data_IF_589783829005
#
_entry.id   IF_589783829005
#
_cell.length_a   1.000
_cell.length_b   1.000
_cell.length_c   1.000
_cell.angle_alpha   90.00
_cell.angle_beta   90.00
_cell.angle_gamma   90.00
#
_symmetry.space_group_name_H-M   'P 1'
#
loop_
_entity.id
_entity.type
_entity.pdbx_description
1 polymer ?
#
# COMPACT_ATOMS: atom_id res chain seq x y z
N UNK A 1 3.11 -34.08 -14.68
CA UNK A 1 3.28 -32.76 -15.11
C UNK A 1 2.14 -31.71 -14.54
N UNK A 2 2.76 -31.49 -13.26
CA UNK A 2 2.62 -30.48 -11.76
C UNK A 2 3.55 -29.76 -11.49
N UNK A 3 4.49 -29.43 -12.81
CA UNK A 3 5.86 -28.76 -11.76
C UNK A 3 5.80 -27.69 -11.77
N UNK A 4 5.30 -26.57 -12.32
CA UNK A 4 4.50 -25.18 -11.78
C UNK A 4 4.11 -24.69 -10.62
N UNK A 5 3.02 -25.46 -10.10
CA UNK A 5 2.56 -25.35 -8.84
C UNK A 5 1.69 -26.52 -8.27
N UNK A 6 1.90 -26.77 -6.92
CA UNK A 6 1.62 -28.14 -6.13
C UNK A 6 1.11 -27.30 -4.70
N UNK A 7 -0.57 -27.30 -4.35
CA UNK A 7 -0.89 -26.76 -3.00
C UNK A 7 -0.06 -27.89 -1.98
N UNK A 8 0.15 -28.60 -2.08
CA UNK A 8 1.18 -29.63 -1.21
C UNK A 8 2.43 -28.97 -1.03
N UNK A 9 3.14 -28.74 -2.00
CA UNK A 9 4.41 -28.31 -1.52
C UNK A 9 4.40 -26.53 -0.99
N UNK A 10 3.53 -25.98 -1.56
CA UNK A 10 2.82 -24.18 -1.16
C UNK A 10 2.54 -24.51 0.27
N UNK A 11 1.34 -25.36 0.74
CA UNK A 11 1.47 -25.12 2.05
C UNK A 11 2.26 -25.38 2.85
N UNK A 12 3.12 -26.86 2.70
CA UNK A 12 4.56 -27.03 3.63
C UNK A 12 5.68 -26.03 3.50
N UNK A 13 6.06 -24.94 2.61
CA UNK A 13 6.41 -23.93 2.44
C UNK A 13 5.92 -23.23 3.33
N UNK A 14 4.63 -22.85 3.05
CA UNK A 14 3.92 -21.92 4.00
C UNK A 14 3.85 -21.77 5.41
N UNK A 15 3.44 -22.97 5.62
CA UNK A 15 3.98 -23.71 7.59
C UNK A 15 5.00 -23.41 7.76
N UNK A 16 6.29 -23.75 7.03
CA UNK A 16 7.91 -23.36 7.09
C UNK A 16 8.02 -21.86 7.25
N UNK A 17 7.70 -21.27 6.48
CA UNK A 17 7.80 -20.18 6.58
C UNK A 17 7.33 -19.05 7.77
N UNK A 18 5.55 -19.76 8.04
CA UNK A 18 5.17 -18.92 8.91
C UNK A 18 5.98 -19.14 10.34
N UNK A 19 6.24 -20.62 10.85
CA UNK A 19 6.70 -20.84 11.78
C UNK A 19 8.26 -20.16 12.46
N UNK A 20 9.27 -20.27 10.78
CA UNK A 20 10.42 -19.44 10.91
C UNK A 20 10.08 -17.61 11.51
N UNK A 21 9.21 -17.27 10.48
CA UNK A 21 9.26 -15.99 10.83
C UNK A 21 8.31 -15.21 11.49
N UNK A 22 7.34 -16.12 12.79
CA UNK A 22 6.34 -15.90 13.23
C UNK A 22 6.66 -14.81 14.54
N UNK A 23 8.08 -15.36 15.02
CA UNK A 23 8.48 -14.19 16.24
C UNK A 23 8.72 -12.86 15.54
N UNK A 24 9.32 -12.65 14.42
CA UNK A 24 9.39 -11.29 13.65
C UNK A 24 8.19 -10.64 13.66
N UNK A 25 6.96 -11.64 12.62
CA UNK A 25 6.09 -10.92 12.27
C UNK A 25 5.39 -10.65 13.47
N UNK A 26 5.05 -11.24 14.61
CA UNK A 26 4.54 -10.93 15.81
C UNK A 26 5.27 -9.94 16.48
N UNK A 27 6.44 -9.87 16.48
CA UNK A 27 7.34 -7.85 17.04
C UNK A 27 6.51 -7.14 16.13
N UNK A 28 6.95 -7.23 14.67
CA UNK A 28 6.34 -5.91 13.75
C UNK A 28 4.83 -5.93 13.84
N UNK A 29 4.54 -7.00 14.35
CA UNK A 29 2.31 -6.81 14.58
C UNK A 29 2.14 -5.50 16.00
N UNK A 30 3.01 -6.04 16.97
CA UNK A 30 3.52 -5.45 17.93
C UNK A 30 3.62 -4.10 18.29
N UNK A 31 5.03 -3.74 16.87
CA UNK A 31 5.16 -2.52 16.87
C UNK A 31 4.41 -1.40 15.84
N UNK A 32 3.89 -2.23 15.09
CA UNK A 32 2.68 -1.77 14.17
C UNK A 32 1.05 -0.97 15.39
N UNK A 33 0.79 -1.98 16.09
CA UNK A 33 -0.20 -1.50 16.54
C UNK A 33 0.54 -0.31 18.02
N UNK A 34 1.57 -0.36 18.34
CA UNK A 34 2.45 0.46 19.03
C UNK A 34 2.92 1.75 18.73
N UNK A 35 2.94 1.49 17.54
CA UNK A 35 3.30 3.10 16.67
C UNK A 35 1.88 3.80 15.99
N UNK A 36 0.75 2.97 15.70
CA UNK A 36 -0.30 3.50 15.48
C UNK A 36 -1.57 3.58 16.86
N UNK A 37 -1.01 3.17 17.77
CA UNK A 37 -1.15 3.52 19.08
C UNK A 37 -0.40 5.26 19.61
N UNK A 38 0.22 5.55 19.56
CA UNK A 38 1.51 6.71 20.03
C UNK A 38 0.67 7.44 18.71
N UNK A 39 0.57 7.68 17.44
CA UNK A 39 0.15 8.31 16.81
C UNK A 39 -1.61 8.66 17.29
N UNK A 40 -2.13 7.85 17.05
CA UNK A 40 -3.89 7.90 17.96
C UNK A 40 -3.98 9.08 18.81
N UNK A 41 -3.37 8.19 19.92
CA UNK A 41 -3.26 8.67 21.38
C UNK A 41 -2.91 10.29 21.19
N UNK A 42 -1.53 10.64 20.61
CA UNK A 42 -1.47 11.55 20.32
C UNK A 42 -1.82 13.08 19.47
N UNK A 43 -3.09 12.24 18.66
CA UNK A 43 -3.95 12.94 18.01
C UNK A 43 -4.79 13.25 19.12
N UNK A 44 -5.57 12.19 19.95
CA UNK A 44 -6.57 12.24 21.27
C UNK A 44 -5.73 13.35 21.96
N UNK A 45 -5.12 13.44 22.26
CA UNK A 45 -4.33 14.36 23.53
C UNK A 45 -4.35 15.70 22.89
N UNK A 46 -3.87 15.80 21.50
CA UNK A 46 -4.11 17.51 20.73
C UNK A 46 -5.56 18.11 20.60
N UNK A 47 -6.24 17.29 19.97
CA UNK A 47 -7.61 17.96 19.13
C UNK A 47 -8.14 16.01 19.54
N UNK A 48 -10.11 16.43 18.84
CA UNK A 48 -10.89 15.31 18.67
C UNK A 48 -10.74 14.64 17.93
N UNK A 49 -10.80 13.32 17.81
CA UNK A 49 -10.51 12.59 17.04
C UNK A 49 -12.03 11.97 16.29
N UNK A 50 -12.31 12.77 15.24
CA UNK A 50 -12.96 12.60 14.88
C UNK A 50 -12.95 11.79 13.56
N UNK A 51 -13.75 10.78 12.62
CA UNK A 51 -13.85 10.26 11.63
C UNK A 51 -12.94 10.41 10.44
N UNK A 52 -12.93 11.41 9.80
CA UNK A 52 -12.34 12.10 8.97
C UNK A 52 -10.78 12.01 9.24
N UNK A 53 -9.98 12.21 10.33
CA UNK A 53 -8.70 12.32 10.65
C UNK A 53 -8.50 10.48 11.05
N UNK A 54 -9.26 10.24 11.68
CA UNK A 54 -8.90 8.11 11.80
C UNK A 54 -9.05 8.05 10.17
N UNK A 55 -9.27 8.05 9.74
CA UNK A 55 -9.68 7.76 8.15
C UNK A 55 -8.55 8.08 7.37
N UNK A 56 -7.58 9.13 7.41
CA UNK A 56 -6.85 9.77 6.90
C UNK A 56 -5.38 8.70 7.33
N UNK A 57 -5.64 8.74 9.09
CA UNK A 57 -4.77 7.80 9.59
C UNK A 57 -4.22 6.47 9.03
N UNK A 58 -5.71 5.99 9.29
CA UNK A 58 -5.93 4.72 8.40
C UNK A 58 -5.21 4.76 7.33
N UNK A 59 -5.48 5.54 6.53
CA UNK A 59 -5.16 5.62 4.74
C UNK A 59 -3.48 5.81 4.90
N UNK A 60 -2.97 6.42 5.15
CA UNK A 60 -1.39 6.79 5.40
C UNK A 60 -0.82 5.94 5.91
N UNK A 61 -1.44 5.38 7.36
CA UNK A 61 -0.95 3.75 7.72
C UNK A 61 -0.30 2.77 7.14
N UNK A 62 -1.80 2.40 6.53
CA UNK A 62 -1.78 1.46 5.15
C UNK A 62 -0.25 1.67 4.37
N UNK A 63 -0.58 2.76 3.92
CA UNK A 63 0.12 2.88 2.41
C UNK A 63 1.77 2.91 3.02
N UNK A 64 2.12 3.77 3.96
CA UNK A 64 3.27 3.82 4.41
C UNK A 64 3.81 2.09 5.29
N UNK A 65 3.24 1.85 6.45
CA UNK A 65 3.33 0.67 6.79
C UNK A 65 3.39 -0.77 5.77
N UNK A 66 2.61 -0.52 4.84
CA UNK A 66 2.67 -1.87 3.82
C UNK A 66 3.63 -1.75 2.94
N UNK A 67 4.03 -1.09 2.60
CA UNK A 67 5.24 -0.38 1.78
C UNK A 67 6.41 -1.06 2.33
N UNK A 68 6.30 -0.58 3.52
CA UNK A 68 7.88 -0.75 4.47
C UNK A 68 7.87 -2.66 4.61
N UNK A 69 7.01 -2.74 5.64
CA UNK A 69 6.60 -4.06 5.46
C UNK A 69 7.00 -5.20 3.71
N UNK A 70 6.28 -4.68 2.82
CA UNK A 70 6.18 -5.80 1.45
C UNK A 70 8.12 -5.34 1.13
N UNK A 71 8.75 -4.46 1.50
CA UNK A 71 10.28 -3.79 1.15
C UNK A 71 10.88 -5.49 1.92
N UNK A 72 10.55 -5.23 3.14
CA UNK A 72 10.83 -6.05 4.13
C UNK A 72 11.13 -7.56 3.83
N UNK A 73 10.18 -7.92 3.34
CA UNK A 73 9.88 -9.38 3.07
C UNK A 73 10.55 -9.94 1.80
N UNK A 74 10.49 -8.80 0.72
CA UNK A 74 11.43 -9.34 -0.35
C UNK A 74 13.05 -8.95 -0.39
N UNK A 75 13.12 -8.43 0.37
CA UNK A 75 14.96 -8.13 1.18
C UNK A 75 15.55 -9.24 1.00
N UNK A 76 15.17 -10.61 1.22
CA UNK A 76 16.29 -11.79 1.22
C UNK A 76 16.75 -11.83 -0.07
N UNK A 77 15.61 -11.72 -1.53
CA UNK A 77 15.58 -12.03 -2.45
C UNK A 77 16.72 -10.86 -3.56
N UNK A 78 16.79 -9.91 -2.88
CA UNK A 78 17.85 -8.65 -3.28
C UNK A 78 19.61 -8.98 -2.81
N UNK A 79 19.63 -10.07 -1.22
CA UNK A 79 21.04 -10.12 -1.09
C UNK A 79 21.36 -11.45 -1.65
N UNK A 80 22.40 -11.72 -1.90
CA UNK A 80 23.09 -12.69 -2.74
C UNK A 80 23.16 -13.74 -2.26
N UNK A 81 23.43 -13.45 -0.86
CA UNK A 81 23.57 -14.81 0.79
C UNK A 81 22.99 -15.88 1.02
N UNK A 82 21.38 -14.91 0.65
CA UNK A 82 19.98 -15.27 1.30
C UNK A 82 19.31 -15.67 0.15
N UNK A 83 19.50 -14.93 -1.20
CA UNK A 83 19.02 -15.09 -2.27
C UNK A 83 19.31 -16.85 -2.63
N UNK A 84 20.93 -17.27 -2.56
CA UNK A 84 21.37 -18.47 -2.53
C UNK A 84 20.49 -19.85 -1.80
N UNK A 85 20.29 -19.41 -1.10
CA UNK A 85 19.86 -20.39 0.47
C UNK A 85 18.10 -20.28 -0.14
N UNK A 86 17.30 -19.05 -0.54
CA UNK A 86 15.95 -19.92 -0.67
C UNK A 86 15.26 -19.94 -2.19
N UNK A 87 16.91 -20.09 -3.04
CA UNK A 87 16.62 -20.50 -4.61
C UNK A 87 16.79 -21.90 -4.31
N UNK A 88 17.89 -22.53 -3.40
CA UNK A 88 17.76 -23.55 -3.18
C UNK A 88 17.18 -24.48 -2.98
N UNK A 89 15.79 -24.32 -2.31
CA UNK A 89 15.11 -25.04 -1.28
C UNK A 89 13.87 -25.25 -2.74
N UNK A 90 13.55 -27.14 -2.61
CA UNK A 90 12.72 -27.49 -3.63
C UNK A 90 11.53 -27.21 -3.57
N UNK A 91 11.05 -25.88 -4.21
CA UNK A 91 9.93 -25.62 -4.53
C UNK A 91 9.83 -24.77 -5.76
N UNK A 92 8.85 -24.22 -6.07
CA UNK A 92 8.53 -24.18 -7.32
C UNK A 92 8.69 -22.54 -7.47
N UNK A 93 9.36 -21.49 -8.76
CA UNK A 93 9.47 -20.19 -8.08
C UNK A 93 7.98 -18.88 -7.84
N UNK A 94 7.38 -20.25 -8.68
CA UNK A 94 5.37 -19.31 -8.22
C UNK A 94 5.18 -19.51 -6.56
N UNK A 95 5.41 -21.07 -6.08
CA UNK A 95 5.24 -21.39 -4.78
C UNK A 95 5.78 -20.16 -3.95
N UNK A 96 6.90 -19.88 -4.19
CA UNK A 96 7.90 -18.91 -3.52
C UNK A 96 7.59 -17.33 -3.40
N UNK A 97 7.02 -16.92 -4.62
CA UNK A 97 6.78 -15.92 -5.01
C UNK A 97 5.32 -15.62 -4.78
N UNK A 98 4.42 -16.78 -4.18
CA UNK A 98 3.08 -16.54 -3.92
C UNK A 98 3.44 -16.53 -2.01
N UNK A 99 4.34 -17.29 -1.15
CA UNK A 99 4.33 -17.07 0.02
C UNK A 99 4.12 -15.55 0.32
N UNK A 100 5.45 -15.17 -0.61
CA UNK A 100 5.66 -13.25 0.15
C UNK A 100 4.47 -12.76 -0.47
N UNK A 101 4.12 -13.06 -1.56
CA UNK A 101 3.03 -12.31 -1.65
C UNK A 101 1.88 -12.48 -0.88
N UNK A 102 1.08 -13.17 -0.48
CA UNK A 102 0.06 -13.75 0.57
C UNK A 102 0.34 -12.90 1.68
N UNK A 103 1.56 -13.05 2.38
CA UNK A 103 1.96 -12.28 3.42
C UNK A 103 2.21 -10.92 3.49
N UNK A 104 3.23 -10.56 2.63
CA UNK A 104 2.85 -9.21 2.07
C UNK A 104 1.70 -8.35 2.18
N UNK A 105 0.49 -8.93 0.92
CA UNK A 105 -0.15 -8.56 0.46
C UNK A 105 -1.29 -8.55 1.44
N UNK A 106 -2.25 -9.88 1.89
CA UNK A 106 -3.17 -10.04 2.38
C UNK A 106 -3.34 -10.57 3.74
N UNK A 107 -2.34 -10.94 4.48
CA UNK A 107 -2.37 -11.19 5.25
C UNK A 107 -1.78 -9.75 6.27
N UNK A 108 -1.23 -9.18 5.53
CA UNK A 108 -0.79 -7.54 6.45
C UNK A 108 -2.37 -7.06 6.61
N UNK A 109 -2.76 -6.98 5.04
CA UNK A 109 -3.91 -5.85 5.09
C UNK A 109 -5.01 -6.24 5.88
N UNK A 110 -5.02 -7.89 6.43
CA UNK A 110 -6.30 -8.30 7.30
C UNK A 110 -5.50 -7.96 8.87
N UNK A 111 -4.11 -8.08 8.91
CA UNK A 111 -3.39 -7.89 10.30
C UNK A 111 -3.60 -6.34 10.65
N UNK A 112 -3.18 -5.40 9.62
CA UNK A 112 -3.17 -3.99 9.43
C UNK A 112 -4.61 -3.41 9.90
N UNK A 113 -5.53 -4.01 9.36
CA UNK A 113 -7.18 -3.70 9.47
C UNK A 113 -7.17 -3.72 10.94
N UNK A 114 -7.22 -5.12 11.35
CA UNK A 114 -7.62 -5.34 12.92
C UNK A 114 -7.13 -4.68 13.96
N UNK A 115 -5.66 -4.61 13.43
CA UNK A 115 -4.77 -3.90 14.87
C UNK A 115 -5.20 -2.27 14.55
N UNK A 116 -5.48 -1.51 13.54
CA UNK A 116 -5.88 -0.35 13.57
C UNK A 116 -7.47 -0.11 14.65
N UNK A 117 -8.10 -0.71 14.37
CA UNK A 117 -9.83 -0.92 14.82
C UNK A 117 -9.74 -1.07 15.91
N UNK A 118 -8.82 -2.13 16.45
CA UNK A 118 -8.32 -2.50 18.12
C UNK A 118 -8.11 -1.20 18.92
N UNK A 119 -6.95 -0.63 18.28
CA UNK A 119 -6.12 0.42 18.74
C UNK A 119 -7.30 2.07 18.95
N UNK A 120 -8.01 1.62 17.62
CA UNK A 120 -8.56 3.25 17.55
C UNK A 120 -9.72 2.98 18.40
N UNK A 121 -10.66 1.61 18.55
CA UNK A 121 -11.57 1.35 19.87
C UNK A 121 -10.96 1.43 21.06
N UNK A 122 -9.97 0.82 21.13
CA UNK A 122 -9.12 1.92 22.62
C UNK A 122 -8.64 2.90 22.95
N UNK A 123 -8.20 4.05 21.89
CA UNK A 123 -8.37 5.32 21.96
C UNK A 123 -9.52 6.44 22.03
N UNK A 124 -10.56 6.16 20.92
CA UNK A 124 -12.12 6.44 21.46
C UNK A 124 -12.81 6.10 22.92
N UNK A 125 -12.66 4.57 23.37
CA UNK A 125 -13.23 4.25 24.43
C UNK A 125 -12.31 4.92 25.38
N UNK A 126 -11.40 5.40 25.45
CA UNK A 126 -10.62 6.13 26.61
C UNK A 126 -10.84 8.03 26.41
N UNK A 127 -11.18 8.11 24.87
CA UNK A 127 -11.57 9.48 24.82
C UNK A 127 -12.81 9.86 25.39
N UNK A 128 -12.69 10.77 26.90
CA UNK A 128 -13.81 11.52 27.71
C UNK A 128 -14.06 13.37 27.35
N UNK A 129 -14.20 13.43 26.14
CA UNK A 129 -14.25 14.38 25.78
C UNK A 129 -15.79 15.56 25.48
N UNK A 130 -16.30 15.57 26.30
CA UNK A 130 -17.23 16.51 27.15
C UNK A 130 -18.62 15.28 26.66
N UNK A 131 -18.50 14.81 26.34
CA UNK A 131 -19.96 14.11 26.53
C UNK A 131 -20.38 14.02 24.66
N UNK A 132 -19.58 13.80 23.75
CA UNK A 132 -19.68 13.56 22.19
C UNK A 132 -19.54 11.84 22.40
N UNK A 133 -20.72 11.86 21.34
CA UNK A 133 -20.62 10.23 20.41
C UNK A 133 -19.57 9.76 20.12
N UNK A 134 -19.39 8.64 21.01
CA UNK A 134 -17.95 7.93 20.77
C UNK A 134 -18.29 7.01 19.31
N UNK A 135 -17.48 8.01 17.93
CA UNK A 135 -17.77 7.45 16.40
C UNK A 135 -16.17 6.91 16.20
N UNK A 136 -17.09 5.02 15.24
CA UNK A 136 -15.40 5.02 15.11
C UNK A 136 -15.57 4.92 13.32
N UNK A 137 -14.63 5.14 13.12
CA UNK A 137 -14.41 5.14 11.52
C UNK A 137 -14.77 3.78 11.12
N UNK A 138 -16.14 3.83 9.51
CA UNK A 138 -16.33 2.49 8.67
C UNK A 138 -15.29 2.62 7.51
N UNK A 139 -14.74 1.78 7.12
CA UNK A 139 -13.87 0.93 6.30
C UNK A 139 -15.21 1.37 5.08
N UNK A 140 -16.51 0.74 4.93
CA UNK A 140 -17.53 0.74 4.24
C UNK A 140 -17.99 1.82 4.14
N UNK A 141 -17.82 2.61 4.38
CA UNK A 141 -19.08 4.22 4.61
C UNK A 141 -19.16 4.63 2.99
N UNK A 142 -19.86 6.10 2.98
CA UNK A 142 -20.23 6.94 2.08
C UNK A 142 -18.72 7.14 1.77
N UNK A 143 -17.90 7.30 2.37
CA UNK A 143 -16.63 8.08 2.12
C UNK A 143 -15.60 6.81 0.76
N UNK A 144 -15.97 5.45 1.02
CA UNK A 144 -15.59 4.89 -0.03
C UNK A 144 -13.92 4.12 0.28
N UNK A 145 -13.35 4.47 1.53
CA UNK A 145 -12.05 4.65 2.51
C UNK A 145 -11.66 3.09 1.69
N UNK A 146 -12.19 1.99 1.32
CA UNK A 146 -12.05 0.81 1.35
C UNK A 146 -11.22 1.24 -0.38
N UNK A 147 -11.10 1.73 -0.96
CA UNK A 147 -10.39 2.03 -2.09
C UNK A 147 -9.12 2.02 -1.97
N UNK A 148 -9.11 2.57 -0.99
CA UNK A 148 -7.72 2.59 -0.18
C UNK A 148 -6.66 1.16 -1.03
N UNK A 149 -7.50 -0.04 -0.42
CA UNK A 149 -6.56 -1.23 -0.94
C UNK A 149 -6.39 -1.40 -2.55
N UNK A 150 -6.39 -0.77 -2.95
CA UNK A 150 -6.25 -0.65 -4.32
C UNK A 150 -5.49 0.13 -5.02
N UNK A 151 -4.96 1.24 -4.35
CA UNK A 151 -3.55 1.87 -3.90
C UNK A 151 -2.39 1.03 -3.50
N UNK A 152 -2.63 0.53 -2.46
CA UNK A 152 -2.32 -0.24 -1.76
C UNK A 152 -1.73 -1.32 -2.25
N UNK A 153 -2.84 -2.10 -3.26
CA UNK A 153 -2.24 -2.98 -4.36
C UNK A 153 -0.97 -2.17 -5.29
N UNK A 154 -1.18 -1.13 -5.72
CA UNK A 154 -0.12 -0.74 -6.85
C UNK A 154 1.30 -0.39 -6.03
N UNK A 155 0.91 0.24 -5.13
CA UNK A 155 2.29 0.46 -3.95
C UNK A 155 3.18 -0.65 -3.62
N UNK A 156 2.15 -1.79 -3.19
CA UNK A 156 2.90 -3.33 -3.02
C UNK A 156 3.59 -3.77 -4.11
N UNK A 157 2.81 -3.72 -5.36
CA UNK A 157 3.62 -4.36 -6.56
C UNK A 157 4.81 -3.05 -6.81
N UNK A 158 4.96 -2.24 -6.43
CA UNK A 158 6.07 -1.45 -6.87
C UNK A 158 6.60 -1.03 -5.57
N UNK A 159 6.89 -1.92 -4.59
CA UNK A 159 7.68 -2.11 -3.79
C UNK A 159 7.86 -3.26 -3.78
N UNK A 160 7.43 -4.46 -4.18
CA UNK A 160 7.65 -5.83 -4.79
C UNK A 160 8.70 -5.80 -5.68
N UNK A 161 8.56 -5.06 -6.83
CA UNK A 161 9.50 -4.84 -7.71
C UNK A 161 10.70 -4.44 -7.66
N UNK A 162 10.71 -3.16 -6.50
CA UNK A 162 11.57 -2.10 -6.17
C UNK A 162 12.80 -3.30 -5.09
N UNK A 163 12.09 -4.13 -4.70
CA UNK A 163 12.65 -4.95 -3.46
C UNK A 163 13.71 -5.69 -4.49
N UNK A 164 13.03 -6.96 -5.14
CA UNK A 164 13.67 -7.75 -6.21
C UNK A 164 14.97 -7.02 -7.10
N UNK A 165 14.18 -5.70 -7.55
CA UNK A 165 15.81 -5.11 -8.38
C UNK A 165 16.49 -4.69 -8.29
N UNK A 166 16.73 -3.74 -7.28
CA UNK A 166 17.87 -3.33 -6.14
C UNK A 166 18.42 -4.14 -5.23
N UNK A 167 19.61 -4.92 -5.11
CA UNK A 167 20.45 -5.55 -3.82
C UNK A 167 20.48 -4.43 -2.77
N UNK A 168 21.03 -3.28 -2.76
CA UNK A 168 20.99 -2.35 -1.80
C UNK A 168 20.42 -1.19 -2.04
N UNK A 169 19.58 -0.78 -0.99
CA UNK A 169 19.02 0.16 -0.34
C UNK A 169 17.72 0.08 -1.10
N UNK A 170 17.11 -1.00 -1.22
CA UNK A 170 16.21 -0.90 -2.11
C UNK A 170 14.68 -0.11 -1.91
N UNK A 171 14.11 -0.43 -0.50
CA UNK A 171 13.67 1.10 0.01
C UNK A 171 13.50 2.14 -0.91
N UNK A 172 14.80 2.43 -0.20
CA UNK A 172 14.88 4.36 -0.34
C UNK A 172 15.09 4.27 -2.24
N UNK A 173 15.75 3.50 -3.06
CA UNK A 173 15.96 3.63 -4.14
C UNK A 173 14.26 3.39 -4.79
N UNK A 174 13.39 2.61 -4.58
CA UNK A 174 12.40 2.33 -4.92
C UNK A 174 11.42 3.36 -4.74
N UNK A 175 11.35 4.16 -3.33
CA UNK A 175 10.65 5.05 -2.89
C UNK A 175 11.03 6.51 -3.35
N UNK A 176 12.66 7.22 -3.65
CA UNK A 176 12.64 7.97 -4.61
C UNK A 176 12.41 7.82 -5.66
N UNK A 177 12.28 6.92 -6.62
CA UNK A 177 12.11 6.54 -8.16
C UNK A 177 10.53 7.02 -8.32
N UNK A 178 9.81 6.67 -7.35
CA UNK A 178 8.29 6.88 -7.48
C UNK A 178 8.18 7.83 -6.97
N UNK A 179 8.89 8.70 -5.96
CA UNK A 179 8.32 9.83 -6.04
C UNK A 179 9.42 11.41 -7.26
N UNK A 180 10.44 10.97 -7.81
CA UNK A 180 10.90 11.73 -9.15
C UNK A 180 9.59 11.49 -10.51
N UNK A 181 8.89 9.84 -10.44
CA UNK A 181 7.88 9.53 -11.05
C UNK A 181 7.00 10.30 -11.17
N UNK A 182 6.35 10.41 -9.84
CA UNK A 182 4.91 11.48 -9.53
C UNK A 182 5.23 12.56 -9.47
N UNK A 183 6.32 12.96 -9.16
CA UNK A 183 6.53 14.75 -9.78
C UNK A 183 6.69 14.72 -11.31
N UNK A 184 7.19 14.15 -11.86
CA UNK A 184 7.47 13.92 -13.47
C UNK A 184 5.87 13.72 -13.99
N UNK A 185 4.91 13.60 -13.47
CA UNK A 185 3.90 12.79 -14.02
C UNK A 185 2.96 13.94 -13.84
N UNK A 186 3.03 14.45 -12.44
CA UNK A 186 1.86 15.84 -11.48
C UNK A 186 2.70 16.73 -13.06
N UNK A 187 3.84 17.61 -13.08
CA UNK A 187 4.41 18.25 -13.76
C UNK A 187 3.92 17.85 -15.32
N UNK A 188 4.12 17.01 -15.91
CA UNK A 188 3.58 16.68 -17.43
C UNK A 188 2.08 16.69 -17.70
N UNK A 189 1.43 16.39 -16.71
CA UNK A 189 -0.29 16.43 -16.22
C UNK A 189 -0.58 17.59 -16.09
N UNK A 190 0.04 18.69 -15.49
CA UNK A 190 -0.59 19.90 -15.06
C UNK A 190 -0.10 20.55 -16.65
N UNK A 191 1.40 20.84 -17.47
CA UNK A 191 1.45 21.34 -18.66
C UNK A 191 0.31 20.75 -19.67
N UNK A 192 0.44 19.88 -20.05
CA UNK A 192 -0.52 19.04 -20.81
C UNK A 192 -2.03 19.84 -20.86
N UNK A 193 -2.65 20.05 -19.60
CA UNK A 193 -3.72 20.69 -19.49
C UNK A 193 -3.56 21.39 -19.45
N UNK A 194 -2.98 22.64 -18.70
CA UNK A 194 -2.79 24.05 -19.30
C UNK A 194 -2.53 24.53 -20.79
N UNK A 195 -2.20 23.25 -21.49
CA UNK A 195 -1.86 23.59 -23.45
C UNK A 195 -3.40 23.78 -23.48
N UNK A 196 -4.61 23.25 -22.96
CA UNK A 196 -5.77 22.76 -23.58
C UNK A 196 -7.19 23.37 -22.48
N UNK A 197 -6.41 24.11 -21.62
CA UNK A 197 -7.28 24.93 -20.28
C UNK A 197 -6.94 26.56 -20.51
N UNK A 198 -5.86 26.45 -20.78
CA UNK A 198 -5.25 27.83 -20.84
C UNK A 198 -4.95 29.04 -19.59
N UNK A 199 -4.98 29.78 -19.42
CA UNK A 199 -4.67 31.03 -18.39
C UNK A 199 -5.64 30.21 -16.65
N UNK A 200 -6.56 30.00 -17.61
CA UNK A 200 -7.67 29.88 -16.40
C UNK A 200 -7.26 28.41 -15.28
N UNK A 201 -6.49 27.99 -15.62
CA UNK A 201 -5.85 26.56 -14.92
C UNK A 201 -5.22 26.76 -13.93
N UNK A 202 -5.70 26.81 -12.62
CA UNK A 202 -5.23 26.42 -11.33
C UNK A 202 -4.82 25.26 -10.98
N UNK A 203 -5.36 24.40 -10.58
CA UNK A 203 -5.12 22.85 -10.17
C UNK A 203 -5.38 21.40 -11.38
N UNK A 204 -4.57 21.09 -11.91
CA UNK A 204 -4.42 19.67 -12.65
C UNK A 204 -4.35 18.68 -11.60
N UNK A 205 -4.22 17.81 -10.97
CA UNK A 205 -3.61 16.48 -10.22
C UNK A 205 -4.21 15.55 -11.31
N UNK A 206 -3.29 14.37 -11.78
CA UNK A 206 -3.44 13.34 -12.57
C UNK A 206 -4.75 12.95 -12.14
N UNK A 207 -5.08 12.03 -13.45
CA UNK A 207 -6.40 11.35 -12.97
C UNK A 207 -7.35 11.65 -12.17
N UNK A 208 -7.42 12.89 -11.56
CA UNK A 208 -8.60 13.84 -11.24
C UNK A 208 -8.97 14.91 -12.09
N UNK A 209 -10.25 15.59 -11.35
CA UNK A 209 -10.78 16.48 -12.08
C UNK A 209 -9.76 17.75 -11.88
N UNK A 210 -10.45 19.04 -12.82
CA UNK A 210 -9.41 20.32 -12.53
C UNK A 210 -10.39 21.23 -11.74
N UNK A 211 -9.62 22.46 -11.71
CA UNK A 211 -9.90 23.37 -10.66
C UNK A 211 -9.53 24.68 -11.98
N UNK A 212 -10.77 25.22 -12.63
CA UNK A 212 -10.44 26.34 -13.35
C UNK A 212 -10.65 27.87 -12.11
N UNK A 213 -9.76 28.69 -12.78
CA UNK A 213 -10.27 30.13 -12.13
C UNK A 213 -10.90 31.13 -13.44
N UNK A 214 -12.03 31.40 -13.03
CA UNK A 214 -12.89 32.42 -13.64
C UNK A 214 -12.90 33.49 -13.08
N UNK A 215 -13.39 34.41 -14.03
CA UNK A 215 -13.92 36.06 -13.13
C UNK A 215 -15.23 36.07 -12.24
N UNK A 216 -15.90 34.71 -12.05
CA UNK A 216 -16.97 34.57 -11.13
C UNK A 216 -16.52 33.47 -9.73
N UNK A 217 -15.21 33.00 -10.13
CA UNK A 217 -15.01 32.49 -9.33
C UNK A 217 -14.65 30.83 -9.55
N UNK A 218 -14.21 29.95 -8.67
CA UNK A 218 -13.08 28.66 -9.21
C UNK A 218 -14.32 27.42 -8.68
N UNK A 219 -14.25 27.08 -10.19
CA UNK A 219 -15.02 25.89 -10.73
C UNK A 219 -14.20 24.51 -10.99
N UNK A 220 -14.44 23.68 -10.33
CA UNK A 220 -13.67 22.19 -9.84
C UNK A 220 -15.01 21.61 -11.74
N UNK A 221 -14.31 20.69 -12.31
CA UNK A 221 -14.64 20.47 -13.56
C UNK A 221 -14.08 19.07 -13.07
N UNK A 222 -14.87 18.13 -13.00
CA UNK A 222 -14.94 16.44 -12.69
C UNK A 222 -15.68 15.70 -13.63
N UNK A 223 -15.30 14.45 -14.18
CA UNK A 223 -16.03 13.61 -14.39
C UNK A 223 -16.83 13.03 -13.41
N UNK A 224 -18.37 12.64 -14.70
CA UNK A 224 -19.28 12.23 -14.00
C UNK A 224 -19.07 10.81 -13.26
N UNK A 225 -19.56 10.33 -12.11
CA UNK A 225 -19.45 9.33 -11.32
C UNK A 225 -19.20 8.15 -11.85
N UNK A 226 -20.13 7.78 -12.75
CA UNK A 226 -20.16 6.79 -13.28
C UNK A 226 -18.70 6.91 -14.27
N UNK A 227 -17.99 7.20 -14.88
CA UNK A 227 -16.81 7.01 -15.02
C UNK A 227 -15.33 7.87 -14.17
N UNK A 228 -15.44 8.43 -13.53
CA UNK A 228 -14.76 8.33 -12.29
C UNK A 228 -14.19 7.00 -11.40
N UNK A 229 -15.00 6.28 -11.29
CA UNK A 229 -14.95 4.62 -10.90
C UNK A 229 -14.18 4.45 -11.75
N UNK A 230 -13.93 4.26 -12.90
CA UNK A 230 -13.02 3.88 -13.76
C UNK A 230 -11.17 4.09 -13.21
N UNK A 231 -11.07 5.05 -13.01
CA UNK A 231 -9.99 5.16 -11.93
C UNK A 231 -9.54 4.46 -11.10
N UNK A 232 -10.06 3.59 -10.58
CA UNK A 232 -9.70 2.55 -9.74
C UNK A 232 -8.97 1.20 -10.65
N UNK A 233 -9.28 0.83 -12.29
CA UNK A 233 -8.53 0.42 -13.25
C UNK A 233 -6.99 0.42 -12.86
N UNK A 234 -6.61 2.14 -12.92
CA UNK A 234 -5.03 2.36 -13.88
C UNK A 234 -4.59 1.79 -12.25
N UNK A 235 -4.39 1.68 -10.82
CA UNK A 235 -3.80 1.16 -9.88
C UNK A 235 -3.58 -0.66 -9.99
N UNK A 236 -4.81 -0.66 -10.42
CA UNK A 236 -5.19 -2.01 -10.27
C UNK A 236 -4.35 -2.85 -11.52
N UNK A 237 -4.61 -2.08 -12.81
CA UNK A 237 -3.74 -2.75 -14.26
C UNK A 237 -2.19 -2.32 -13.58
N UNK A 238 -1.78 -1.59 -13.04
CA UNK A 238 -0.66 -1.04 -12.26
C UNK A 238 -0.10 -2.30 -11.67
N UNK A 239 -0.79 -2.56 -10.48
CA UNK A 239 -0.52 -3.50 -9.86
C UNK A 239 -0.13 -4.87 -10.46
N UNK A 240 -0.81 -5.42 -11.54
CA UNK A 240 -0.81 -6.81 -12.27
C UNK A 240 0.41 -6.29 -12.65
N UNK A 241 0.51 -5.54 -14.04
CA UNK A 241 2.05 -5.54 -14.68
C UNK A 241 2.83 -6.00 -14.13
N UNK A 242 3.45 -4.61 -12.40
CA UNK A 242 4.35 -5.33 -11.75
C UNK A 242 4.40 -6.33 -10.94
N UNK A 243 3.43 -6.69 -10.66
CA UNK A 243 3.51 -8.00 -9.98
C UNK A 243 4.02 -9.00 -11.39
N UNK A 244 3.90 -9.42 -12.28
CA UNK A 244 3.92 -9.70 -13.22
C UNK A 244 5.45 -9.47 -13.67
N UNK A 245 5.80 -8.41 -13.81
CA UNK A 245 7.34 -8.22 -13.93
C UNK A 245 8.33 -8.71 -12.55
N UNK A 246 7.94 -8.74 -11.63
CA UNK A 246 8.25 -9.22 -10.44
C UNK A 246 8.65 -10.68 -10.33
N UNK A 247 7.71 -11.22 -10.61
CA UNK A 247 7.90 -12.50 -11.10
C UNK A 247 8.77 -13.13 -11.77
N UNK A 248 8.56 -12.78 -13.41
CA UNK A 248 9.53 -12.76 -14.45
C UNK A 248 10.84 -12.35 -13.95
N UNK A 249 11.19 -11.54 -13.22
CA UNK A 249 12.69 -11.33 -12.82
C UNK A 249 13.15 -11.72 -11.80
N UNK A 250 12.03 -12.91 -10.79
CA UNK A 250 12.49 -13.61 -9.72
C UNK A 250 12.96 -14.59 -10.50
N UNK A 251 12.00 -15.19 -11.53
CA UNK A 251 12.49 -16.41 -12.49
C UNK A 251 14.20 -16.55 -13.32
N UNK A 252 13.97 -15.25 -13.59
CA UNK A 252 15.53 -14.65 -14.10
C UNK A 252 16.37 -14.80 -13.26
N UNK A 253 16.57 -14.44 -12.28
CA UNK A 253 17.93 -14.38 -11.26
C UNK A 253 18.12 -16.21 -10.45
N UNK A 254 17.47 -17.30 -10.82
CA UNK A 254 17.61 -18.59 -10.78
C UNK A 254 18.75 -19.23 -11.64
N UNK A 255 18.28 -18.86 -13.02
CA UNK A 255 18.91 -19.38 -14.12
C UNK A 255 20.32 -18.69 -14.51
#
# INVERSE_FOLDING_TARGET
MSQLFSFSRFSRLFRRHTAEFLPSYAMATAVLAGGIGLVLGFVVYMNVLNTTIQGMLFMLGLLAAGALFTAGIFAQYGAPKQATVALTLPASQLEKYLVGWVYSFLIFSVVYTAAFYLVDWLMVSADDWYGRPKELFHLFDAQKIYEIYFYYAALHAGALWGAIFFEKNHFLKTAFGALVLAVVLVAANYQVVKAFAGDKLQMASPFSGITLNDATGFYRVSLPEAQAQWYILLPLVLAALLWRATYLRLTEKQL
#
